data_IF_072467756265
#
_entry.id   IF_072467756265
#
_cell.length_a   1.000
_cell.length_b   1.000
_cell.length_c   1.000
_cell.angle_alpha   90.00
_cell.angle_beta   90.00
_cell.angle_gamma   90.00
#
_symmetry.space_group_name_H-M   'P 1'
#
loop_
_entity.id
_entity.type
_entity.pdbx_description
1 polymer ?
#
# COMPACT_ATOMS: atom_id res chain seq x y z
N UNK A 1 -6.28 -27.83 -13.24
CA UNK A 1 -4.94 -28.70 -12.58
C UNK A 1 -4.71 -29.15 -13.75
N UNK A 2 -3.41 -28.86 -14.28
CA UNK A 2 -2.80 -29.50 -15.67
C UNK A 2 -2.13 -31.06 -15.41
N UNK A 3 -2.37 -31.93 -16.27
CA UNK A 3 -2.27 -33.34 -16.56
C UNK A 3 -0.41 -33.54 -16.47
N UNK A 4 -0.18 -34.55 -16.03
CA UNK A 4 1.52 -34.59 -16.21
C UNK A 4 1.25 -35.29 -17.82
N UNK A 5 3.16 -35.19 -18.33
CA UNK A 5 3.38 -35.95 -19.49
C UNK A 5 3.56 -37.26 -19.25
N UNK A 6 2.69 -37.78 -20.33
CA UNK A 6 2.89 -39.45 -20.41
C UNK A 6 4.16 -39.71 -20.75
N UNK A 7 4.50 -40.69 -20.16
CA UNK A 7 5.97 -41.48 -20.61
C UNK A 7 5.90 -41.59 -22.28
N UNK A 8 7.00 -41.91 -22.86
CA UNK A 8 7.02 -41.72 -24.37
C UNK A 8 7.00 -40.45 -25.19
N UNK A 9 5.99 -39.92 -24.77
CA UNK A 9 5.80 -38.21 -25.87
C UNK A 9 6.91 -37.13 -25.09
N UNK A 10 7.97 -36.85 -26.56
CA UNK A 10 8.73 -35.60 -26.41
C UNK A 10 7.79 -34.54 -26.10
N UNK A 11 8.45 -33.76 -24.93
CA UNK A 11 8.10 -32.44 -24.05
C UNK A 11 6.96 -31.71 -24.95
N UNK A 12 7.87 -31.06 -26.22
CA UNK A 12 7.23 -30.05 -27.33
C UNK A 12 6.16 -30.48 -27.63
N UNK A 13 5.83 -31.93 -27.82
CA UNK A 13 3.97 -32.64 -28.27
C UNK A 13 3.31 -32.51 -27.64
N UNK A 14 4.00 -32.51 -26.28
CA UNK A 14 2.74 -32.69 -24.99
C UNK A 14 2.31 -31.40 -24.80
N UNK A 15 3.35 -30.15 -24.41
CA UNK A 15 2.77 -29.01 -24.75
C UNK A 15 1.70 -28.32 -25.83
N UNK A 16 2.19 -28.62 -26.73
CA UNK A 16 1.44 -28.48 -27.99
C UNK A 16 0.11 -29.48 -27.86
N UNK A 17 0.37 -30.69 -27.13
CA UNK A 17 -1.48 -31.01 -27.04
C UNK A 17 -2.04 -29.91 -26.19
N UNK A 18 -1.89 -29.91 -25.16
CA UNK A 18 -2.58 -29.09 -24.23
C UNK A 18 -2.35 -27.67 -24.31
N UNK A 19 -1.70 -26.90 -25.37
CA UNK A 19 -2.39 -25.65 -25.88
C UNK A 19 -3.37 -25.74 -26.52
N UNK A 20 -3.61 -26.66 -27.48
CA UNK A 20 -4.37 -26.92 -28.58
C UNK A 20 -5.98 -27.10 -27.83
N UNK A 21 -5.76 -28.35 -26.67
CA UNK A 21 -6.69 -28.87 -26.27
C UNK A 21 -7.58 -27.56 -25.65
N UNK A 22 -6.74 -26.88 -24.63
CA UNK A 22 -6.72 -25.79 -24.03
C UNK A 22 -7.63 -24.20 -25.12
N UNK A 23 -7.49 -24.23 -26.26
CA UNK A 23 -7.74 -23.52 -27.77
C UNK A 23 -9.26 -24.04 -27.83
N UNK A 24 -9.27 -25.48 -28.09
CA UNK A 24 -10.34 -25.86 -28.37
C UNK A 24 -11.67 -25.55 -27.42
N UNK A 25 -11.11 -25.77 -26.01
CA UNK A 25 -12.07 -25.10 -24.64
C UNK A 25 -12.67 -23.92 -25.13
N UNK A 26 -12.34 -23.05 -25.55
CA UNK A 26 -12.51 -21.66 -25.19
C UNK A 26 -11.73 -21.05 -24.12
N UNK A 27 -10.17 -21.14 -23.40
CA UNK A 27 -9.64 -20.97 -22.57
C UNK A 27 -9.18 -19.79 -22.81
N UNK A 28 -8.71 -19.33 -24.09
CA UNK A 28 -8.35 -17.86 -24.29
C UNK A 28 -9.36 -17.24 -25.11
N UNK A 29 -10.35 -17.34 -25.61
CA UNK A 29 -11.38 -16.66 -26.11
C UNK A 29 -11.56 -15.50 -25.10
N UNK A 30 -11.73 -15.47 -23.66
CA UNK A 30 -12.33 -14.33 -22.51
C UNK A 30 -10.59 -13.79 -22.03
N UNK A 31 -9.81 -13.92 -22.42
CA UNK A 31 -8.51 -13.51 -21.79
C UNK A 31 -8.72 -11.70 -20.83
N UNK A 32 -8.11 -11.70 -20.05
CA UNK A 32 -8.27 -10.09 -19.22
C UNK A 32 -7.78 -9.22 -20.69
N UNK A 33 -7.67 -8.19 -21.24
CA UNK A 33 -6.78 -7.40 -21.68
C UNK A 33 -6.71 -7.91 -23.47
N UNK A 34 -7.72 -9.21 -23.97
CA UNK A 34 -7.91 -9.50 -24.96
C UNK A 34 -8.92 -8.36 -26.08
N UNK A 35 -8.26 -7.44 -27.24
CA UNK A 35 -8.27 -6.65 -28.02
C UNK A 35 -8.10 -5.06 -27.26
N UNK A 36 -7.25 -4.69 -25.94
CA UNK A 36 -7.67 -3.68 -25.60
C UNK A 36 -6.06 -3.19 -25.80
N UNK A 37 -5.53 -1.88 -26.23
CA UNK A 37 -4.26 -1.80 -26.04
C UNK A 37 -3.06 -1.95 -24.94
N UNK A 38 -2.17 -2.18 -25.22
CA UNK A 38 -0.97 -2.82 -24.56
C UNK A 38 -0.76 -1.50 -23.28
N UNK A 39 -0.94 -2.30 -22.00
CA UNK A 39 -0.49 -1.26 -21.01
C UNK A 39 0.92 0.01 -21.25
N UNK A 40 0.09 1.13 -21.13
CA UNK A 40 1.65 2.30 -21.13
C UNK A 40 2.77 1.83 -20.50
N UNK A 41 2.64 1.47 -19.64
CA UNK A 41 3.81 0.82 -18.61
C UNK A 41 4.87 -0.26 -19.55
N UNK A 42 4.55 -1.01 -20.85
CA UNK A 42 5.44 -1.68 -21.18
C UNK A 42 6.62 -1.05 -22.05
N UNK A 43 5.81 0.21 -22.36
CA UNK A 43 6.93 1.41 -23.60
C UNK A 43 8.10 1.76 -22.73
N UNK A 44 8.54 1.38 -21.23
CA UNK A 44 9.05 2.05 -20.96
C UNK A 44 10.32 0.79 -21.06
N UNK A 45 11.87 1.80 -20.55
CA UNK A 45 12.65 1.04 -20.51
C UNK A 45 12.84 -0.42 -20.02
N UNK A 46 12.76 -1.62 -20.63
CA UNK A 46 12.88 -2.79 -20.36
C UNK A 46 13.55 -3.22 -19.16
N UNK A 47 12.91 -3.66 -18.08
CA UNK A 47 13.40 -4.00 -16.73
C UNK A 47 13.11 -5.26 -16.40
N UNK A 48 13.70 -6.34 -16.31
CA UNK A 48 14.06 -7.54 -16.15
C UNK A 48 12.95 -7.76 -14.63
N UNK A 49 12.61 -6.99 -13.93
CA UNK A 49 12.02 -6.71 -12.99
C UNK A 49 10.59 -6.78 -13.26
N UNK A 50 9.95 -6.09 -14.44
CA UNK A 50 8.32 -5.34 -14.13
C UNK A 50 7.81 -6.55 -14.06
N UNK A 51 7.35 -7.66 -14.43
CA UNK A 51 6.43 -8.75 -13.47
C UNK A 51 6.44 -8.80 -12.22
N UNK A 52 7.72 -8.77 -11.64
CA UNK A 52 7.85 -8.50 -9.87
C UNK A 52 7.08 -7.76 -9.26
N UNK A 53 7.53 -6.43 -10.21
CA UNK A 53 7.00 -5.09 -9.44
C UNK A 53 5.46 -4.86 -9.99
N UNK A 54 4.97 -5.34 -11.13
CA UNK A 54 3.40 -5.80 -11.36
C UNK A 54 2.98 -6.24 -10.49
N UNK A 55 3.27 -7.79 -9.80
CA UNK A 55 2.60 -8.38 -8.79
C UNK A 55 2.92 -7.70 -7.36
N UNK A 56 3.67 -7.22 -7.07
CA UNK A 56 3.83 -6.68 -5.67
C UNK A 56 3.04 -5.47 -5.74
N UNK A 57 2.52 -4.60 -6.41
CA UNK A 57 1.55 -3.28 -6.60
C UNK A 57 0.53 -4.09 -6.77
N UNK A 58 -0.21 -5.06 -7.63
CA UNK A 58 -1.22 -6.04 -7.27
C UNK A 58 -1.65 -6.24 -6.05
N UNK A 59 -0.58 -7.07 -5.50
CA UNK A 59 -0.52 -7.53 -4.13
C UNK A 59 -0.61 -6.75 -2.89
N UNK A 60 -0.56 -5.66 -3.35
CA UNK A 60 -0.26 -3.86 -2.48
C UNK A 60 1.10 -4.52 -1.23
N UNK A 61 2.21 -5.05 -1.97
CA UNK A 61 3.40 -5.46 -1.32
C UNK A 61 4.57 -3.93 -1.67
N UNK A 62 5.05 -3.03 -0.76
CA UNK A 62 6.22 -2.65 -0.92
C UNK A 62 7.14 -2.80 0.39
N UNK A 63 8.64 -3.14 -0.43
CA UNK A 63 9.37 -3.06 0.05
C UNK A 63 10.34 -1.91 0.51
N UNK A 64 9.66 -1.46 1.50
CA UNK A 64 10.83 -0.21 1.40
C UNK A 64 11.95 -0.09 2.68
N UNK A 65 13.15 0.57 2.16
CA UNK A 65 14.30 0.66 2.85
C UNK A 65 13.58 1.24 4.68
N UNK A 66 14.55 0.92 5.45
CA UNK A 66 13.97 1.35 6.62
C UNK A 66 13.78 2.93 6.26
N UNK A 67 14.69 3.70 6.36
CA UNK A 67 14.28 4.95 6.45
C UNK A 67 12.87 5.34 5.72
N UNK A 68 12.99 5.13 4.91
CA UNK A 68 11.37 5.29 4.02
C UNK A 68 10.29 4.74 4.74
N UNK A 69 10.57 3.42 5.20
CA UNK A 69 9.16 2.64 6.15
C UNK A 69 8.91 3.42 7.47
N UNK A 70 9.83 3.97 7.99
CA UNK A 70 9.72 4.71 9.07
C UNK A 70 9.11 6.14 8.96
N UNK A 71 9.01 7.36 7.85
CA UNK A 71 8.96 8.08 7.24
C UNK A 71 7.11 7.73 7.13
N UNK A 72 6.88 6.76 6.23
CA UNK A 72 5.50 6.68 6.11
C UNK A 72 4.68 6.26 7.30
N UNK A 73 5.36 5.70 8.62
CA UNK A 73 4.75 5.14 9.89
C UNK A 73 4.55 6.44 10.58
N UNK A 74 6.06 7.32 10.62
CA UNK A 74 5.38 8.59 11.01
C UNK A 74 4.13 9.62 10.21
N UNK A 75 3.83 9.63 8.76
CA UNK A 75 3.00 10.21 8.58
C UNK A 75 1.63 9.16 9.19
N UNK A 76 1.55 8.09 9.25
CA UNK A 76 0.41 7.08 9.50
C UNK A 76 -0.20 7.29 10.84
N UNK A 77 1.52 7.62 12.10
CA UNK A 77 0.83 7.74 12.90
C UNK A 77 0.30 9.31 13.24
N UNK A 78 1.03 10.24 12.90
CA UNK A 78 0.12 11.83 12.83
C UNK A 78 -1.18 11.87 12.70
N UNK A 79 -1.57 10.81 11.54
CA UNK A 79 -2.68 11.24 10.56
C UNK A 79 -3.59 10.30 11.88
N UNK A 80 -3.16 9.54 12.48
CA UNK A 80 -3.90 8.57 13.47
C UNK A 80 -4.23 9.17 15.12
N UNK A 81 -2.96 10.36 15.69
CA UNK A 81 -3.12 11.14 16.80
C UNK A 81 -4.21 12.22 16.39
N UNK A 82 -4.43 12.76 14.94
CA UNK A 82 -5.39 13.67 15.13
C UNK A 82 -6.86 12.85 14.94
N UNK A 83 -6.99 11.51 14.21
CA UNK A 83 -8.59 11.09 14.62
C UNK A 83 -8.72 10.43 15.85
N UNK A 84 -7.57 10.42 16.57
CA UNK A 84 -7.88 9.86 18.36
C UNK A 84 -9.16 10.09 18.69
N UNK A 85 -10.09 9.32 19.23
CA UNK A 85 -10.66 9.91 20.37
C UNK A 85 -10.35 10.59 21.90
N UNK A 86 -9.09 10.09 22.53
CA UNK A 86 -8.75 11.02 23.37
C UNK A 86 -7.54 11.33 23.50
N UNK A 87 -7.17 12.66 24.17
CA UNK A 87 -5.49 12.96 24.11
C UNK A 87 -4.19 12.36 24.66
N UNK A 88 -4.89 11.41 25.36
CA UNK A 88 -3.91 10.19 26.00
C UNK A 88 -3.74 8.91 24.77
N UNK A 89 -4.50 8.87 24.39
CA UNK A 89 -4.13 8.27 22.77
C UNK A 89 -2.97 8.76 21.66
N UNK A 90 -3.78 10.58 21.67
CA UNK A 90 -2.95 10.81 20.73
C UNK A 90 -1.26 11.30 21.33
N UNK A 91 -1.01 11.39 22.67
CA UNK A 91 0.00 11.36 23.14
C UNK A 91 0.76 10.31 23.22
N UNK A 92 0.42 8.92 23.64
CA UNK A 92 0.56 7.98 23.54
C UNK A 92 1.42 7.38 21.98
N UNK A 93 0.53 7.31 20.67
CA UNK A 93 0.39 7.48 19.03
C UNK A 93 2.09 8.10 18.92
N UNK A 94 1.95 9.09 19.24
CA UNK A 94 3.30 10.23 18.92
C UNK A 94 4.44 9.99 19.63
N UNK A 95 4.22 9.52 21.16
CA UNK A 95 5.58 9.12 21.88
C UNK A 95 6.04 8.22 21.49
N UNK A 96 5.10 7.18 20.81
CA UNK A 96 5.43 5.75 20.41
C UNK A 96 6.71 6.04 19.35
N UNK A 97 5.84 6.53 17.94
CA UNK A 97 6.63 7.01 16.70
C UNK A 97 7.74 7.67 17.45
N UNK A 98 7.76 8.74 17.79
CA UNK A 98 9.22 9.64 18.30
C UNK A 98 10.54 8.94 18.99
N UNK A 99 10.23 7.76 19.73
CA UNK A 99 11.12 6.44 20.21
C UNK A 99 11.19 5.82 18.94
N UNK A 100 10.92 5.38 17.74
CA UNK A 100 11.15 4.83 16.48
C UNK A 100 12.19 5.79 15.99
N UNK A 101 11.47 7.01 15.87
CA UNK A 101 12.41 8.25 14.93
C UNK A 101 13.68 8.50 16.06
N UNK A 102 14.06 8.62 17.06
CA UNK A 102 14.67 8.67 17.96
C UNK A 102 16.20 7.58 17.54
N UNK A 103 15.55 6.20 17.86
CA UNK A 103 16.67 4.97 17.60
C UNK A 103 17.04 5.18 16.29
N UNK A 104 16.59 5.54 15.34
CA UNK A 104 17.30 5.33 14.03
C UNK A 104 17.50 6.74 13.85
N UNK A 105 17.65 7.88 14.37
CA UNK A 105 18.32 8.94 14.62
C UNK A 105 19.82 8.45 14.92
N UNK A 106 19.92 7.63 16.24
CA UNK A 106 20.92 7.38 17.21
C UNK A 106 22.03 6.39 16.21
N UNK A 107 21.32 5.28 15.40
CA UNK A 107 21.68 4.05 14.68
C UNK A 107 21.14 4.48 13.41
N UNK A 108 21.72 5.04 12.32
CA UNK A 108 21.18 5.08 11.05
C UNK A 108 21.13 3.86 10.33
N UNK A 109 20.61 3.26 9.45
CA UNK A 109 20.83 2.28 8.56
C UNK A 109 21.61 2.47 7.70
N UNK A 110 22.01 1.63 6.22
CA UNK A 110 22.41 1.94 5.50
C UNK A 110 21.21 2.28 4.60
N UNK A 111 21.21 3.43 3.79
CA UNK A 111 20.61 4.17 2.93
C UNK A 111 19.70 5.58 2.85
N UNK A 112 19.16 6.08 2.22
CA UNK A 112 18.65 7.47 2.39
C UNK A 112 18.62 7.92 4.13
N UNK A 113 18.85 9.30 4.38
CA UNK A 113 18.83 9.57 5.80
C UNK A 113 17.45 10.14 6.22
N UNK A 114 16.46 9.39 7.26
CA UNK A 114 15.48 9.84 7.67
C UNK A 114 14.68 11.48 7.64
N UNK A 115 15.48 12.16 7.57
CA UNK A 115 14.37 13.48 6.67
C UNK A 115 13.89 14.15 7.83
N UNK A 116 13.49 13.47 8.67
CA UNK A 116 12.21 13.44 10.22
C UNK A 116 13.11 14.49 11.36
N UNK A 117 12.25 14.92 11.97
CA UNK A 117 12.41 15.38 13.55
C UNK A 117 11.81 14.49 14.48
N UNK A 118 11.69 14.36 15.98
CA UNK A 118 10.68 14.18 16.18
C UNK A 118 10.06 15.06 16.80
N UNK A 119 8.40 14.44 16.87
CA UNK A 119 7.30 15.75 16.51
C UNK A 119 7.24 16.17 18.30
N UNK A 120 7.04 17.51 18.20
CA UNK A 120 6.65 17.95 19.46
C UNK A 120 5.16 17.65 19.88
N UNK A 121 5.06 16.90 21.03
CA UNK A 121 3.83 16.10 21.60
C UNK A 121 2.75 17.31 22.02
N UNK A 122 2.81 18.22 22.90
CA UNK A 122 2.33 19.47 22.95
C UNK A 122 1.42 19.91 21.80
N UNK A 123 2.55 20.32 20.80
CA UNK A 123 1.99 21.08 19.86
C UNK A 123 0.74 20.15 18.49
N UNK A 124 0.73 18.76 18.40
CA UNK A 124 0.00 17.57 17.65
C UNK A 124 -1.15 17.73 18.83
N UNK A 125 -0.73 17.38 19.89
CA UNK A 125 -2.51 17.89 21.36
C UNK A 125 -2.96 18.99 20.92
N UNK A 126 -2.27 20.21 21.18
CA UNK A 126 -3.15 21.68 21.08
C UNK A 126 -3.56 21.60 19.00
N UNK A 127 -3.27 20.72 17.91
CA UNK A 127 -3.63 20.67 16.82
C UNK A 127 -5.33 19.98 16.92
N UNK A 128 -4.66 18.63 17.39
CA UNK A 128 -5.53 18.02 17.55
C UNK A 128 -7.03 18.20 18.60
N UNK A 129 -6.71 19.20 19.49
CA UNK A 129 -7.94 19.43 20.35
C UNK A 129 -8.72 20.87 19.47
N UNK A 130 -7.87 21.49 18.79
CA UNK A 130 -8.11 22.67 17.52
C UNK A 130 -9.49 21.65 16.53
N UNK A 131 -8.76 20.81 16.36
CA UNK A 131 -9.55 20.02 14.58
C UNK A 131 -11.18 19.29 15.55
N UNK A 132 -10.72 18.71 16.55
CA UNK A 132 -12.15 18.43 17.04
C UNK A 132 -13.25 19.67 17.80
N UNK A 133 -12.70 20.66 18.16
CA UNK A 133 -13.82 21.60 18.33
C UNK A 133 -14.07 22.28 17.06
N UNK A 134 -13.76 22.21 16.16
CA UNK A 134 -14.60 22.84 14.63
C UNK A 134 -14.91 21.26 14.17
N UNK A 135 -14.85 20.16 14.45
CA UNK A 135 -15.85 19.34 14.01
C UNK A 135 -17.16 19.02 14.98
N UNK A 136 -16.84 20.07 16.54
CA UNK A 136 -18.42 19.80 17.62
C UNK A 136 -18.88 21.14 17.06
N UNK A 137 -18.00 22.33 16.00
CA UNK A 137 -18.78 23.81 15.81
C UNK A 137 -19.63 23.55 14.90
N UNK A 138 -19.62 22.46 14.11
CA UNK A 138 -20.16 22.82 12.73
C UNK A 138 -21.60 21.74 13.03
N UNK A 139 -22.22 22.03 13.94
CA UNK A 139 -23.67 21.07 13.74
C UNK A 139 -24.71 21.60 13.81
N UNK A 140 -24.74 22.75 12.30
CA UNK A 140 -26.81 23.16 12.69
C UNK A 140 -27.60 22.43 12.68
N UNK A 141 -28.50 22.85 13.88
CA UNK A 141 -29.76 22.20 14.45
C UNK A 141 -30.59 21.80 13.12
N UNK A 142 -30.95 21.04 13.46
CA UNK A 142 -32.02 20.09 12.47
C UNK A 142 -33.51 21.16 13.08
N UNK A 143 -33.60 22.48 12.97
CA UNK A 143 -35.36 22.75 13.18
C UNK A 143 -36.14 22.92 12.17
N UNK A 144 -36.78 22.49 12.17
CA UNK A 144 -37.89 22.08 11.29
C UNK A 144 -38.71 21.18 11.22
N UNK A 145 -39.61 21.56 12.24
CA UNK A 145 -41.08 21.24 12.00
C UNK A 145 -41.86 20.75 10.86
N UNK A 146 -43.06 19.61 11.35
CA UNK A 146 -44.00 19.66 10.55
C UNK A 146 -45.81 19.44 11.41
N UNK A 147 -46.12 20.59 11.21
CA UNK A 147 -47.49 20.67 12.02
C UNK A 147 -48.41 19.38 11.73
#
# INVERSE_FOLDING_TARGET
>A
MTERKPPGVPFESWVDHQIRDAQQRGEFDHLTGAGEPLPADLDSTYDELWWVKRKMAREGLAVLPPALALRKEAEDALAAAYAAPSERIVRKIITDVNVKIRDMMFKPPPGPPLGKKPYDVEEVVREWRQRRAAATGDVPGSAGSAR
#
